data_IF_049198478448
#
_entry.id   IF_049198478448
#
_cell.length_a   1.000
_cell.length_b   1.000
_cell.length_c   1.000
_cell.angle_alpha   90.00
_cell.angle_beta   90.00
_cell.angle_gamma   90.00
#
_symmetry.space_group_name_H-M   'P 1'
#
loop_
_entity.id
_entity.type
_entity.pdbx_description
1 polymer ?
#
# COMPACT_ATOMS: atom_id res chain seq x y z
N UNK A 1 -33.03 -12.97 -2.17
CA UNK A 1 -32.19 -12.81 -1.37
C UNK A 1 -31.67 -11.00 -1.24
N UNK A 2 -32.38 -10.30 -0.57
CA UNK A 2 -31.84 -9.08 -0.85
C UNK A 2 -30.37 -8.21 -0.57
N UNK A 3 -30.32 -8.11 -1.95
CA UNK A 3 -28.86 -7.09 -1.76
C UNK A 3 -29.26 -6.10 -1.13
N UNK A 4 -28.63 -6.37 0.19
CA UNK A 4 -28.40 -4.99 1.06
C UNK A 4 -27.49 -4.44 0.78
N UNK A 5 -27.80 -3.09 0.24
CA UNK A 5 -25.90 -2.35 0.06
C UNK A 5 -25.73 -1.60 1.20
N UNK A 6 -24.44 -2.13 1.10
CA UNK A 6 -23.78 -2.36 2.61
C UNK A 6 -23.15 -0.64 2.41
N UNK A 7 -23.61 0.08 3.02
CA UNK A 7 -23.15 1.60 3.01
C UNK A 7 -22.54 2.04 3.59
N UNK A 8 -20.81 2.38 3.34
CA UNK A 8 -20.29 2.91 4.32
C UNK A 8 -20.43 4.05 5.13
N UNK A 9 -20.27 4.03 6.45
CA UNK A 9 -20.61 5.29 7.46
C UNK A 9 -19.83 6.10 7.11
N UNK A 10 -20.05 7.68 7.24
CA UNK A 10 -18.96 8.64 7.57
C UNK A 10 -18.03 8.42 8.37
N UNK A 11 -18.16 7.44 9.60
CA UNK A 11 -17.33 7.23 10.69
C UNK A 11 -16.25 6.72 10.09
N UNK A 12 -17.19 5.04 9.68
CA UNK A 12 -15.25 4.34 9.23
C UNK A 12 -15.11 5.12 7.83
N UNK A 13 -15.84 5.71 6.68
CA UNK A 13 -14.71 5.95 5.48
C UNK A 13 -13.58 7.36 6.45
N UNK A 14 -13.86 7.99 7.51
CA UNK A 14 -12.78 8.68 8.43
C UNK A 14 -11.75 7.68 8.55
N UNK A 15 -12.00 6.56 9.47
CA UNK A 15 -10.83 5.29 9.73
C UNK A 15 -10.29 4.82 8.71
N UNK A 16 -10.76 4.69 7.52
CA UNK A 16 -10.16 4.04 6.30
C UNK A 16 -9.40 5.36 5.56
N UNK A 17 -9.61 6.58 5.26
CA UNK A 17 -9.03 7.55 5.39
C UNK A 17 -7.43 7.78 5.92
N UNK A 18 -7.79 7.36 7.44
CA UNK A 18 -6.93 7.78 8.05
C UNK A 18 -5.44 6.49 8.33
N UNK A 19 -6.08 5.41 7.56
CA UNK A 19 -5.33 3.58 7.60
C UNK A 19 -4.49 4.19 5.95
N UNK A 20 -5.17 4.65 4.92
CA UNK A 20 -4.87 4.88 3.69
C UNK A 20 -3.64 5.89 3.97
N UNK A 21 -3.90 7.35 4.72
CA UNK A 21 -2.91 8.58 4.71
C UNK A 21 -1.55 7.55 5.85
N UNK A 22 -1.70 6.68 6.41
CA UNK A 22 -0.38 6.51 7.39
C UNK A 22 0.13 5.52 6.39
N UNK A 23 -0.73 4.36 5.40
CA UNK A 23 0.00 3.50 4.49
C UNK A 23 0.85 4.33 3.44
N UNK A 24 0.37 5.42 2.99
CA UNK A 24 0.90 6.17 1.95
C UNK A 24 2.21 6.68 2.96
N UNK A 25 2.10 7.49 3.96
CA UNK A 25 3.38 7.86 4.46
C UNK A 25 4.58 7.09 4.58
N UNK A 26 4.15 5.39 4.68
CA UNK A 26 4.97 4.66 5.09
C UNK A 26 6.06 4.49 3.61
N UNK A 27 5.14 4.10 2.53
CA UNK A 27 5.17 4.05 1.37
C UNK A 27 5.97 4.76 0.63
N UNK A 28 6.18 5.93 0.95
CA UNK A 28 6.60 7.14 0.19
C UNK A 28 7.88 6.91 1.31
N UNK A 29 7.56 6.78 2.75
CA UNK A 29 9.01 7.01 3.42
C UNK A 29 10.13 5.95 2.86
N UNK A 30 9.76 4.42 2.29
CA UNK A 30 10.77 3.60 1.83
C UNK A 30 11.18 3.48 0.63
N UNK A 31 10.51 3.99 -0.31
CA UNK A 31 10.89 4.98 -1.87
C UNK A 31 11.89 5.62 -1.51
N UNK A 32 11.49 6.55 -0.66
CA UNK A 32 12.29 7.74 -0.44
C UNK A 32 13.88 7.30 0.24
N UNK A 33 13.73 5.82 0.87
CA UNK A 33 15.59 5.71 1.34
C UNK A 33 15.64 4.82 0.36
N UNK A 34 14.93 3.99 -0.66
CA UNK A 34 15.54 3.32 -1.59
C UNK A 34 16.09 4.41 -3.09
N UNK A 35 15.30 5.46 -3.05
CA UNK A 35 15.76 6.46 -3.90
C UNK A 35 17.24 6.88 -3.53
N UNK A 36 17.38 7.28 -2.31
CA UNK A 36 18.41 7.87 -1.97
C UNK A 36 19.55 6.93 -2.56
N UNK A 37 19.64 5.39 -1.56
CA UNK A 37 19.89 4.55 -1.67
C UNK A 37 20.66 4.16 -3.33
N UNK A 38 19.71 4.43 -4.41
CA UNK A 38 20.48 4.31 -5.39
C UNK A 38 21.18 5.43 -6.25
N UNK A 39 20.75 6.19 -5.78
CA UNK A 39 21.60 8.03 -5.78
C UNK A 39 23.20 7.97 -4.94
N UNK A 40 23.23 7.47 -4.10
CA UNK A 40 24.28 6.50 -3.48
C UNK A 40 25.23 5.70 -3.90
N UNK A 41 24.05 4.51 -4.69
CA UNK A 41 25.17 3.60 -5.52
C UNK A 41 25.98 3.50 -6.56
N UNK A 42 24.92 4.87 -7.32
CA UNK A 42 25.21 5.55 -8.32
C UNK A 42 27.20 5.90 -8.35
N UNK A 43 27.52 6.78 -6.97
CA UNK A 43 28.76 7.27 -6.84
C UNK A 43 29.37 6.09 -6.03
N UNK A 44 28.67 5.31 -4.90
CA UNK A 44 29.77 4.40 -4.14
C UNK A 44 29.22 2.93 -4.16
N UNK A 45 29.85 2.15 -5.04
CA UNK A 45 29.41 0.92 -5.49
C UNK A 45 28.76 -0.13 -4.40
N UNK A 46 29.67 0.06 -3.30
CA UNK A 46 29.57 -0.22 -1.40
C UNK A 46 27.63 -0.10 -1.37
N UNK A 47 27.36 0.40 -1.66
CA UNK A 47 25.84 0.95 -1.35
C UNK A 47 24.82 -0.13 -1.88
N UNK A 48 25.25 -0.60 -3.11
CA UNK A 48 24.23 -1.17 -4.13
C UNK A 48 24.08 -2.75 -3.02
N UNK A 49 24.51 -2.97 -2.28
CA UNK A 49 24.16 -4.54 -1.62
C UNK A 49 22.84 -3.58 -0.50
N UNK A 50 23.42 -2.70 0.23
CA UNK A 50 22.33 -1.74 1.27
C UNK A 50 21.20 -1.77 0.13
N UNK A 51 21.22 -1.49 -1.09
CA UNK A 51 20.12 -1.23 -1.95
C UNK A 51 19.81 -2.45 -1.96
N UNK A 52 19.80 -3.50 -2.14
CA UNK A 52 19.26 -4.82 -2.34
C UNK A 52 18.60 -5.54 -1.45
N UNK A 53 19.44 -5.33 -0.30
CA UNK A 53 18.81 -5.79 0.69
C UNK A 53 17.73 -4.54 1.26
N UNK A 54 17.42 -3.45 1.18
CA UNK A 54 16.48 -2.88 1.28
C UNK A 54 15.46 -3.24 0.36
N UNK A 55 15.47 -3.07 -1.07
CA UNK A 55 14.83 -3.39 -1.82
C UNK A 55 13.88 -4.81 -1.67
N UNK A 56 14.65 -5.81 -1.47
CA UNK A 56 14.43 -7.39 -0.96
C UNK A 56 13.13 -7.29 0.53
N UNK A 57 13.32 -6.19 1.31
CA UNK A 57 12.89 -5.94 2.41
C UNK A 57 11.61 -5.41 2.81
N UNK A 58 11.77 -4.48 1.98
CA UNK A 58 10.12 -3.06 1.62
C UNK A 58 9.47 -3.39 0.34
N UNK A 59 10.09 -3.96 -0.38
CA UNK A 59 9.01 -3.86 -1.02
C UNK A 59 7.80 -5.00 -1.12
N UNK A 60 8.18 -6.31 -0.53
CA UNK A 60 6.80 -7.23 -0.18
C UNK A 60 6.64 -6.56 1.38
N UNK A 61 6.68 -5.75 1.57
CA UNK A 61 5.88 -4.97 3.07
C UNK A 61 5.05 -3.72 2.64
N UNK A 62 5.19 -3.24 1.42
CA UNK A 62 4.90 -2.37 0.59
C UNK A 62 3.54 -3.13 0.32
N UNK A 63 3.49 -4.32 -0.60
CA UNK A 63 2.71 -5.19 -1.03
C UNK A 63 1.31 -5.14 -0.32
N UNK A 64 1.82 -6.18 0.79
CA UNK A 64 1.27 -6.66 2.39
C UNK A 64 0.56 -5.96 3.09
N UNK A 65 1.16 -4.32 3.27
CA UNK A 65 0.18 -3.48 3.86
C UNK A 65 -1.04 -2.91 2.88
N UNK A 66 -0.80 -2.75 1.28
CA UNK A 66 -1.97 -2.31 0.23
C UNK A 66 -2.86 -3.43 0.33
N UNK A 67 -2.56 -4.56 0.20
CA UNK A 67 -3.20 -5.55 0.07
C UNK A 67 -4.38 -5.54 1.85
N UNK A 68 -3.55 -5.70 2.64
CA UNK A 68 -4.55 -5.53 3.98
C UNK A 68 -5.35 -4.09 3.95
N UNK A 69 -5.10 -3.42 3.61
CA UNK A 69 -5.45 -1.91 3.06
C UNK A 69 -6.68 -2.35 2.01
N UNK A 70 -6.80 -2.95 0.66
CA UNK A 70 -7.43 -3.42 -0.09
C UNK A 70 -8.39 -4.32 0.74
N UNK A 71 -8.13 -5.37 1.31
CA UNK A 71 -9.39 -6.31 2.19
C UNK A 71 -9.83 -5.71 3.50
N UNK A 72 -9.09 -4.46 3.87
CA UNK A 72 -10.14 -3.74 4.82
C UNK A 72 -11.14 -2.71 4.09
N UNK A 73 -10.94 -2.22 3.06
CA UNK A 73 -11.55 -1.94 2.51
C UNK A 73 -13.35 -2.35 1.49
N UNK A 74 -12.85 -3.96 1.06
CA UNK A 74 -13.73 -4.59 0.70
C UNK A 74 -14.72 -4.79 1.73
N UNK A 75 -14.08 -5.60 2.80
CA UNK A 75 -14.96 -6.00 3.70
C UNK A 75 -15.80 -4.55 4.13
N UNK A 76 -15.61 -3.51 4.41
CA UNK A 76 -16.57 -2.34 4.29
C UNK A 76 -17.43 -1.43 3.41
N UNK A 77 -16.99 -2.23 2.08
CA UNK A 77 -17.39 -1.89 0.25
C UNK A 77 -18.89 -2.67 0.65
N UNK A 78 -18.51 -3.94 0.52
CA UNK A 78 -19.40 -4.95 -0.01
C UNK A 78 -18.40 -6.23 -0.82
N UNK A 79 -19.30 -7.11 -1.39
CA UNK A 79 -18.32 -7.54 -2.23
C UNK A 79 -18.41 -6.81 -3.98
N UNK A 80 -17.34 -6.59 -4.51
CA UNK A 80 -17.08 -5.94 -5.44
C UNK A 80 -18.10 -5.80 -7.08
N UNK A 81 -18.93 -5.09 -7.07
CA UNK A 81 -19.64 -4.76 -8.01
C UNK A 81 -19.30 -5.80 -9.57
N UNK A 82 -19.70 -7.25 -9.93
CA UNK A 82 -19.43 -7.89 -10.81
C UNK A 82 -19.38 -7.06 -12.37
N UNK A 83 -18.07 -6.49 -12.75
CA UNK A 83 -18.40 -5.62 -13.90
C UNK A 83 -16.95 -4.61 -14.20
N UNK A 84 -15.88 -4.60 -13.06
CA UNK A 84 -14.64 -4.37 -13.11
C UNK A 84 -13.53 -4.98 -13.79
N UNK A 85 -13.41 -4.98 -14.85
CA UNK A 85 -12.71 -5.65 -15.59
C UNK A 85 -11.31 -5.39 -15.06
N UNK A 86 -10.60 -6.88 -14.44
CA UNK A 86 -8.83 -6.46 -14.15
C UNK A 86 -8.13 -6.58 -15.52
N UNK A 87 -7.35 -5.56 -15.22
CA UNK A 87 -6.19 -5.12 -16.59
C UNK A 87 -5.17 -5.72 -15.75
#
# INVERSE_FOLDING_TARGET
MSDQERTISQEELVVLQKKFSEIKHSINNALAVMMALSEMSQRRPDYSEKLASTVLTKAPQIVSSLQEFTQALNEKAGPKPEGIPTA
#
